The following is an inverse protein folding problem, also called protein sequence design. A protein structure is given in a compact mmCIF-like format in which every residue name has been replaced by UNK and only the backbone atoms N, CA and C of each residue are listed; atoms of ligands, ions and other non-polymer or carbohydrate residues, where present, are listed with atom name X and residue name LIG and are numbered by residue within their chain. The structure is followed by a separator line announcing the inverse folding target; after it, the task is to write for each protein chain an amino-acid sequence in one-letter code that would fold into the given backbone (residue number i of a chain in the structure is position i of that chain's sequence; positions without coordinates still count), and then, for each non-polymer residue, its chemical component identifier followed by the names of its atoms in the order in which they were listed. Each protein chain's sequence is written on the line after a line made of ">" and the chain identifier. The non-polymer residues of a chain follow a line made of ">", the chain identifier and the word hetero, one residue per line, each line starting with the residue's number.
data_IF_690970270702
#
_entry.id   IF_690970270702
#
_cell.length_a   1.000
_cell.length_b   1.000
_cell.length_c   1.000
_cell.angle_alpha   90.00
_cell.angle_beta   90.00
_cell.angle_gamma   90.00
#
_symmetry.space_group_name_H-M   'P 1'
#
loop_
_entity.id
_entity.type
_entity.pdbx_description
1 polymer ?
#
# COMPACT_ATOMS: atom_id res chain seq x y z
N UNK A 1 -19.98 0.45 6.97
CA UNK A 1 -19.68 0.17 5.85
C UNK A 1 -18.48 0.91 6.00
N UNK A 2 -17.03 0.41 5.42
CA UNK A 2 -15.53 1.20 5.37
C UNK A 2 -15.43 2.33 4.55
N UNK A 3 -16.37 2.17 3.57
CA UNK A 3 -16.66 3.27 2.45
C UNK A 3 -15.14 3.65 1.99
N UNK A 4 -14.18 3.05 1.54
CA UNK A 4 -13.16 3.43 1.27
C UNK A 4 -13.09 1.76 -0.11
N UNK A 5 -12.50 2.46 -1.08
CA UNK A 5 -12.71 1.27 -2.31
C UNK A 5 -11.08 1.57 -2.63
N UNK A 6 -10.63 0.47 -3.94
CA UNK A 6 -8.96 0.43 -3.86
C UNK A 6 -8.67 1.18 -4.58
N UNK A 7 -9.31 2.00 -5.36
CA UNK A 7 -8.98 3.01 -5.68
C UNK A 7 -9.21 4.41 -5.19
N UNK A 8 -9.21 4.43 -4.24
CA UNK A 8 -9.23 5.58 -3.27
C UNK A 8 -7.93 5.78 -2.46
N UNK A 9 -7.83 4.17 -1.92
CA UNK A 9 -6.23 3.92 -1.57
C UNK A 9 -5.02 3.99 -2.44
N UNK A 10 -5.37 3.49 -3.75
CA UNK A 10 -4.17 3.71 -4.60
C UNK A 10 -3.77 5.30 -4.69
N UNK A 11 -4.98 5.98 -4.94
CA UNK A 11 -4.85 7.71 -5.21
C UNK A 11 -3.54 8.14 -3.86
N UNK A 12 -4.32 7.62 -2.92
CA UNK A 12 -3.49 8.31 -1.65
C UNK A 12 -2.21 7.67 -0.91
N UNK A 13 -2.02 6.49 -1.64
CA UNK A 13 -0.52 6.06 -1.30
C UNK A 13 0.13 6.62 -2.48
N UNK A 14 -0.31 6.38 -3.60
CA UNK A 14 0.24 7.21 -4.51
C UNK A 14 1.24 8.57 -4.67
N UNK A 15 0.01 9.48 -4.04
CA UNK A 15 0.01 10.65 -3.83
C UNK A 15 1.30 10.66 -2.83
N UNK A 16 1.21 10.22 -1.89
CA UNK A 16 1.67 10.49 -0.12
C UNK A 16 3.08 10.02 -0.37
N UNK A 17 3.23 9.02 -1.36
CA UNK A 17 4.37 8.35 -1.51
C UNK A 17 5.43 8.43 -2.82
N UNK A 18 4.56 9.74 -3.55
CA UNK A 18 5.09 9.80 -4.56
C UNK A 18 5.37 8.40 -5.76
N UNK A 19 4.92 7.26 -5.96
CA UNK A 19 5.31 6.17 -5.82
C UNK A 19 4.63 6.10 -7.59
N UNK A 20 5.47 5.78 -8.03
CA UNK A 20 6.22 5.16 -9.48
C UNK A 20 5.23 4.77 -10.12
N UNK A 21 4.92 3.66 -9.46
CA UNK A 21 3.77 2.31 -9.53
C UNK A 21 3.05 2.27 -7.95
N UNK A 22 1.80 2.05 -8.16
CA UNK A 22 1.02 1.25 -7.47
C UNK A 22 -0.61 0.78 -7.51
N UNK A 23 -0.38 -0.49 -7.54
CA UNK A 23 -1.90 -1.49 -7.62
C UNK A 23 -2.41 -1.91 -6.14
N UNK A 24 -3.51 -1.06 -5.79
CA UNK A 24 -4.71 -1.56 -4.82
C UNK A 24 -5.74 -2.75 -4.95
N UNK A 25 -5.90 -4.05 -4.36
CA UNK A 25 -6.59 -4.78 -5.30
C UNK A 25 -7.47 -5.08 -3.76
N UNK A 26 -9.32 -5.39 -4.20
CA UNK A 26 -10.03 -5.00 -3.01
C UNK A 26 -10.23 -7.00 -2.68
N UNK A 27 -9.34 -7.07 -1.54
CA UNK A 27 -9.63 -8.69 -1.49
C UNK A 27 -10.87 -9.47 -0.77
N UNK A 28 -11.34 -8.15 -0.34
CA UNK A 28 -12.42 -8.35 0.56
C UNK A 28 -13.42 -9.45 0.21
N UNK A 29 -13.89 -10.71 1.62
CA UNK A 29 -14.82 -11.62 1.29
C UNK A 29 -15.60 -11.72 2.07
N UNK A 30 -16.27 -10.78 2.46
CA UNK A 30 -17.03 -11.13 3.42
C UNK A 30 -16.79 -10.79 5.08
N UNK A 31 -16.13 -11.12 5.12
CA UNK A 31 -14.98 -11.16 6.55
C UNK A 31 -14.97 -9.63 7.09
N UNK A 32 -14.98 -9.08 6.29
CA UNK A 32 -14.32 -7.43 6.65
C UNK A 32 -13.69 -7.13 5.58
N UNK A 33 -13.74 -5.64 5.31
CA UNK A 33 -12.70 -4.96 4.30
C UNK A 33 -11.09 -5.42 3.86
N UNK A 34 -10.80 -6.13 3.54
CA UNK A 34 -9.15 -6.62 3.05
C UNK A 34 -8.70 -6.08 1.33
N UNK A 35 -7.68 -5.83 1.37
CA UNK A 35 -6.81 -4.85 0.49
C UNK A 35 -5.19 -5.44 0.43
N UNK A 36 -5.16 -5.35 -0.79
CA UNK A 36 -3.78 -5.98 -0.76
C UNK A 36 -3.02 -4.85 -1.90
N UNK A 37 -1.81 -4.91 -1.54
CA UNK A 37 -1.10 -3.62 -2.40
C UNK A 37 0.04 -3.85 -2.57
N UNK A 38 0.45 -3.43 -4.07
CA UNK A 38 1.98 -3.63 -4.29
C UNK A 38 2.34 -2.15 -4.91
N UNK A 39 3.27 -1.36 -4.00
CA UNK A 39 3.61 0.05 -3.98
C UNK A 39 5.29 -0.07 -4.40
N UNK A 40 5.85 0.87 -5.58
CA UNK A 40 6.52 1.10 -6.01
C UNK A 40 7.16 2.85 -5.72
N UNK A 41 8.44 2.54 -5.05
CA UNK A 41 8.33 4.02 -4.66
C UNK A 41 10.00 4.34 -4.34
N UNK A 42 10.58 5.63 -4.70
CA UNK A 42 11.95 5.76 -4.29
C UNK A 42 12.10 6.42 -2.77
N UNK A 43 10.91 6.63 -1.85
CA UNK A 43 10.90 6.72 -0.90
C UNK A 43 11.31 5.37 0.17
N UNK A 44 11.16 4.25 -0.44
CA UNK A 44 11.61 3.18 0.52
C UNK A 44 13.10 2.65 0.35
N UNK A 45 14.07 3.47 -0.70
CA UNK A 45 15.62 3.29 -1.04
C UNK A 45 16.09 3.57 0.63
N UNK A 46 17.19 2.42 0.97
CA UNK A 46 17.73 2.70 2.03
C UNK A 46 16.95 2.31 3.10
N UNK A 47 15.77 1.73 3.20
CA UNK A 47 15.01 1.43 4.45
C UNK A 47 14.58 0.10 4.12
N UNK A 48 14.81 -0.48 5.25
CA UNK A 48 14.42 -2.00 5.67
C UNK A 48 13.06 -2.20 5.34
N UNK A 49 12.55 -3.33 5.32
CA UNK A 49 10.94 -3.65 4.77
C UNK A 49 10.57 -3.19 5.95
N UNK A 50 10.73 -3.31 7.05
CA UNK A 50 10.04 -3.03 8.62
C UNK A 50 9.45 -1.67 8.34
N UNK A 51 10.43 -0.76 7.78
CA UNK A 51 10.45 0.73 8.19
C UNK A 51 9.42 1.13 6.68
N UNK A 52 9.59 0.49 5.83
CA UNK A 52 8.91 0.24 4.29
C UNK A 52 7.26 0.47 4.95
N UNK A 53 7.07 -0.72 5.76
CA UNK A 53 5.88 -1.21 5.98
C UNK A 53 5.02 0.02 6.88
N UNK A 54 6.10 0.75 7.96
CA UNK A 54 5.59 1.76 8.78
C UNK A 54 5.32 2.95 8.17
N UNK A 55 6.31 3.16 7.33
CA UNK A 55 5.85 4.20 6.08
C UNK A 55 4.31 4.55 5.52
N UNK A 56 3.98 2.71 5.11
CA UNK A 56 2.66 2.92 4.19
C UNK A 56 1.83 2.84 5.34
N UNK A 57 1.71 2.51 6.46
CA UNK A 57 0.58 2.51 7.49
C UNK A 57 0.40 3.95 8.14
N UNK A 58 1.45 4.61 8.24
CA UNK A 58 1.39 6.00 8.04
C UNK A 58 0.67 6.73 7.53
N UNK A 59 0.48 7.04 5.61
CA UNK A 59 0.01 7.08 5.31
C UNK A 59 -1.43 6.62 5.12
N UNK A 60 -1.80 5.24 5.63
CA UNK A 60 -3.20 4.86 5.64
C UNK A 60 -3.81 4.98 7.38
N UNK A 61 -3.16 5.82 8.00
CA UNK A 61 -3.54 5.74 9.50
C UNK A 61 -5.05 5.84 9.71
N UNK A 62 -5.52 6.70 9.02
CA UNK A 62 -7.44 6.72 9.10
C UNK A 62 -7.79 5.09 8.77
N UNK A 63 -7.42 4.99 7.52
CA UNK A 63 -7.98 4.37 6.94
C UNK A 63 -8.15 2.60 7.06
N UNK A 64 -6.58 2.54 7.88
CA UNK A 64 -6.70 1.14 8.88
C UNK A 64 -7.72 1.05 10.12
N UNK A 65 -8.15 1.73 10.09
CA UNK A 65 -9.47 1.52 11.46
C UNK A 65 -10.09 0.85 10.94
N UNK A 66 -10.23 1.01 9.86
CA UNK A 66 -11.56 0.69 9.18
C UNK A 66 -11.26 -0.72 8.07
N UNK A 67 -10.43 -1.30 8.18
CA UNK A 67 -9.62 -2.18 7.78
C UNK A 67 -9.29 -3.45 8.14
N UNK A 68 -10.28 -4.51 7.84
CA UNK A 68 -10.18 -5.47 8.29
C UNK A 68 -8.34 -5.88 8.53
N UNK A 69 -7.42 -6.20 7.28
CA UNK A 69 -6.34 -6.85 6.87
C UNK A 69 -6.31 -6.32 5.38
N UNK A 70 -4.63 -5.76 6.03
CA UNK A 70 -4.39 -5.50 4.44
C UNK A 70 -2.79 -6.00 4.53
N UNK A 71 -2.36 -6.07 3.39
CA UNK A 71 -0.88 -6.73 2.72
C UNK A 71 -0.13 -5.63 2.01
N UNK A 72 0.73 -5.49 2.21
CA UNK A 72 1.49 -4.58 1.07
C UNK A 72 2.93 -5.50 0.72
N UNK A 73 3.18 -5.15 -0.53
CA UNK A 73 4.43 -5.05 -0.82
C UNK A 73 5.56 -4.30 -1.55
N UNK A 74 6.47 -4.00 -0.86
CA UNK A 74 7.16 -2.39 -1.04
C UNK A 74 8.11 -2.83 -1.67
N UNK A 75 8.65 -1.73 -2.63
CA UNK A 75 9.80 -2.08 -3.56
C UNK A 75 10.36 -1.00 -4.00
N UNK A 76 11.55 -0.95 -4.04
CA UNK A 76 12.31 0.21 -5.20
C UNK A 76 12.16 0.42 -6.63
N UNK A 77 11.90 1.40 -7.05
CA UNK A 77 11.97 1.33 -8.62
C UNK A 77 13.05 0.29 -9.11
N UNK A 78 14.32 0.25 -8.47
CA UNK A 78 15.27 -1.15 -8.92
C UNK A 78 14.93 -2.14 -8.86
N UNK A 79 14.16 -2.93 -7.57
CA UNK A 79 13.74 -3.91 -7.42
C UNK A 79 12.30 -4.22 -7.86
N UNK A 80 11.73 -3.64 -8.84
CA UNK A 80 10.58 -3.53 -9.21
C UNK A 80 10.94 -3.91 -10.89
N UNK A 81 12.24 -3.22 -11.84
CA UNK A 81 12.57 -3.33 -12.98
C UNK A 81 13.40 -4.87 -12.60
N UNK A 82 13.86 -5.32 -11.52
CA UNK A 82 14.52 -6.31 -11.32
C UNK A 82 13.73 -7.70 -10.94
N UNK A 83 12.48 -7.24 -11.08
CA UNK A 83 11.32 -8.47 -10.04
C UNK A 83 11.13 -10.03 -11.11
N UNK A 84 11.44 -10.01 -12.16
CA UNK A 84 11.17 -11.30 -12.87
C UNK A 84 11.30 -12.58 -12.85
#
# INVERSE_FOLDING_TARGET
>A
MSGYTAEQLQTKISKELEASHCEVTDLSDGCGAKFGAVIVSTKFEGKPLLARHRLVNSVLEDEMKSIHAFTQKTLTPEQWSNRK
#
